data_IF_840060452434
#
_entry.id   IF_840060452434
#
_cell.length_a   1.000
_cell.length_b   1.000
_cell.length_c   1.000
_cell.angle_alpha   90.00
_cell.angle_beta   90.00
_cell.angle_gamma   90.00
#
_symmetry.space_group_name_H-M   'P 1'
#
loop_
_entity.id
_entity.type
_entity.pdbx_description
1 polymer ?
#
# COMPACT_ATOMS: atom_id res chain seq x y z
N UNK A 1 8.88 4.20 -17.17
CA UNK A 1 6.76 4.82 -16.70
C UNK A 1 6.19 3.61 -16.96
N UNK A 2 5.20 3.50 -16.87
CA UNK A 2 4.22 2.08 -17.18
C UNK A 2 3.50 2.55 -18.18
N UNK A 3 3.59 2.14 -19.60
CA UNK A 3 2.65 2.50 -21.11
C UNK A 3 1.13 2.43 -20.71
N UNK A 4 0.56 3.50 -20.33
CA UNK A 4 -0.68 3.64 -19.98
C UNK A 4 -1.18 3.81 -21.42
N UNK A 5 -0.39 3.78 -22.77
CA UNK A 5 -1.64 3.90 -23.60
C UNK A 5 -2.16 2.11 -24.13
N UNK A 6 -2.05 1.28 -22.79
CA UNK A 6 -1.96 -0.46 -23.18
C UNK A 6 -3.53 -0.65 -23.08
N UNK A 7 -3.96 -0.78 -23.84
CA UNK A 7 -5.77 -1.13 -23.88
C UNK A 7 -6.03 -2.28 -22.92
N UNK A 8 -4.60 -3.01 -22.24
CA UNK A 8 -4.73 -4.40 -21.36
C UNK A 8 -4.96 -3.97 -19.93
N UNK A 9 -4.48 -2.57 -19.89
CA UNK A 9 -4.28 -1.98 -18.43
C UNK A 9 -5.35 -1.12 -17.80
N UNK A 10 -6.66 -1.62 -18.35
CA UNK A 10 -8.20 -1.09 -17.96
C UNK A 10 -7.85 -0.71 -16.65
N UNK A 11 -7.86 -1.47 -15.56
CA UNK A 11 -7.91 -1.03 -14.01
C UNK A 11 -6.88 -0.21 -13.35
N UNK A 12 -6.03 -0.42 -13.81
CA UNK A 12 -4.53 0.42 -13.32
C UNK A 12 -4.97 1.65 -13.76
N UNK A 13 -5.63 1.78 -15.10
CA UNK A 13 -5.52 3.11 -16.17
C UNK A 13 -7.03 4.27 -15.10
N UNK A 14 -7.99 3.39 -14.98
CA UNK A 14 -9.19 3.78 -14.36
C UNK A 14 -8.63 3.84 -12.62
N UNK A 15 -7.70 3.43 -11.83
CA UNK A 15 -7.35 4.18 -10.42
C UNK A 15 -6.60 4.92 -10.84
N UNK A 16 -6.00 5.06 -11.06
CA UNK A 16 -4.75 6.54 -11.29
C UNK A 16 -5.78 7.62 -11.86
N UNK A 17 -6.94 7.41 -12.89
CA UNK A 17 -7.90 8.45 -13.18
C UNK A 17 -8.71 8.70 -12.15
N UNK A 18 -8.86 8.17 -11.55
CA UNK A 18 -9.61 8.38 -10.33
C UNK A 18 -9.50 8.67 -9.00
N UNK A 19 -7.83 7.95 -8.60
CA UNK A 19 -7.18 9.18 -8.11
C UNK A 19 -6.81 10.55 -8.27
N UNK A 20 -6.77 10.76 -9.42
CA UNK A 20 -6.49 12.16 -10.00
C UNK A 20 -7.40 13.07 -9.50
N UNK A 21 -8.27 12.91 -9.36
CA UNK A 21 -9.55 13.87 -8.81
C UNK A 21 -9.31 14.08 -7.67
N UNK A 22 -8.54 13.84 -6.74
CA UNK A 22 -8.50 14.34 -5.76
C UNK A 22 -6.62 15.45 -5.31
N UNK A 23 -6.22 15.62 -6.55
CA UNK A 23 -5.06 16.49 -6.27
C UNK A 23 -5.49 18.02 -6.18
N UNK A 24 -6.54 18.59 -6.52
CA UNK A 24 -7.25 19.72 -5.69
C UNK A 24 -8.56 19.71 -4.71
N UNK A 25 -7.94 18.07 -3.80
CA UNK A 25 -8.99 17.94 -2.27
C UNK A 25 -8.30 18.46 -1.47
N UNK A 26 -8.80 19.28 -0.44
CA UNK A 26 -7.93 20.52 0.32
C UNK A 26 -7.62 19.75 1.29
N UNK A 27 -7.72 18.74 1.73
CA UNK A 27 -7.41 17.52 2.88
C UNK A 27 -6.37 17.04 2.05
N UNK A 28 -6.28 16.98 0.48
CA UNK A 28 -4.81 16.37 0.32
C UNK A 28 -3.98 17.36 0.26
N UNK A 29 -4.18 18.70 -0.55
CA UNK A 29 -3.07 19.80 -0.13
C UNK A 29 -2.74 20.53 0.98
N UNK A 30 -3.29 19.74 1.79
CA UNK A 30 -2.78 20.42 3.32
C UNK A 30 -1.75 19.02 3.54
N UNK A 31 -1.55 17.72 3.16
CA UNK A 31 -0.74 16.53 3.31
C UNK A 31 0.26 16.78 2.45
N UNK A 32 0.44 17.77 1.06
CA UNK A 32 1.15 18.06 0.43
C UNK A 32 1.97 18.51 0.94
N UNK A 33 1.98 20.09 1.66
CA UNK A 33 2.50 20.59 3.11
C UNK A 33 3.44 19.79 4.11
N UNK A 34 2.84 18.67 4.57
CA UNK A 34 3.21 17.92 5.25
C UNK A 34 4.78 17.18 4.18
N UNK A 35 4.36 16.67 3.11
CA UNK A 35 5.56 16.10 2.28
C UNK A 35 6.22 16.96 1.70
N UNK A 36 6.37 18.28 1.83
CA UNK A 36 7.51 19.31 1.20
C UNK A 36 8.10 20.37 2.30
N UNK A 37 8.17 19.78 3.60
CA UNK A 37 8.16 20.77 5.22
C UNK A 37 7.77 22.04 5.38
N UNK A 38 6.90 22.40 3.98
CA UNK A 38 6.15 23.37 4.49
C UNK A 38 5.55 23.62 5.87
N UNK A 39 5.17 22.30 6.58
CA UNK A 39 4.23 22.08 8.01
C UNK A 39 4.98 20.99 8.11
N UNK A 40 5.06 20.52 9.63
CA UNK A 40 5.07 19.31 10.60
C UNK A 40 4.01 18.63 10.52
N UNK A 41 3.95 17.41 10.18
CA UNK A 41 2.67 16.37 10.08
C UNK A 41 3.01 16.04 11.72
N UNK A 42 1.81 15.51 12.47
CA UNK A 42 1.17 15.25 13.75
C UNK A 42 0.02 14.47 13.22
N UNK A 43 -0.13 13.00 13.76
CA UNK A 43 -0.76 11.85 13.52
C UNK A 43 -1.95 12.34 14.11
N UNK A 44 -3.66 12.06 13.36
CA UNK A 44 -4.33 12.96 14.02
C UNK A 44 -4.32 14.14 15.09
N UNK A 45 -3.48 14.90 14.80
CA UNK A 45 -3.49 15.80 15.41
C UNK A 45 -2.71 15.61 16.80
N UNK A 46 -2.27 14.38 17.25
CA UNK A 46 -1.85 14.85 18.62
C UNK A 46 -0.36 13.99 18.31
N UNK A 47 0.44 14.04 19.21
CA UNK A 47 1.74 13.05 19.72
C UNK A 47 3.16 14.34 19.19
N UNK A 48 4.04 13.28 19.01
CA UNK A 48 5.41 14.49 18.30
C UNK A 48 4.57 14.60 16.94
N UNK A 49 5.39 15.65 16.56
CA UNK A 49 5.44 16.32 14.56
C UNK A 49 6.48 16.02 14.34
N UNK A 50 6.45 15.41 13.25
CA UNK A 50 7.54 14.58 11.86
C UNK A 50 7.62 15.84 10.83
N UNK A 51 8.46 15.96 10.41
CA UNK A 51 9.28 16.50 9.47
C UNK A 51 9.29 15.43 8.36
N UNK A 52 8.26 15.34 7.41
CA UNK A 52 8.25 14.16 6.41
C UNK A 52 9.21 14.37 4.83
N UNK A 53 9.88 15.67 5.02
CA UNK A 53 10.73 16.07 3.72
C UNK A 53 11.68 15.03 3.46
N UNK A 54 12.78 14.52 4.59
CA UNK A 54 13.54 13.81 4.40
C UNK A 54 12.65 12.22 4.21
N UNK A 55 11.91 11.55 4.24
CA UNK A 55 11.35 10.86 4.23
C UNK A 55 10.74 10.89 2.67
N UNK A 56 10.13 11.59 2.24
CA UNK A 56 9.78 11.85 0.65
C UNK A 56 10.75 11.74 0.08
N UNK A 57 12.30 12.31 0.04
CA UNK A 57 13.47 12.64 -0.36
C UNK A 57 13.91 11.28 -0.72
N UNK A 58 14.45 10.44 0.17
CA UNK A 58 14.86 9.16 0.45
C UNK A 58 13.50 8.27 -0.60
N UNK A 59 12.76 8.01 -0.69
CA UNK A 59 11.91 7.54 -1.09
C UNK A 59 11.97 7.88 -2.42
N UNK A 60 11.67 8.81 -2.87
CA UNK A 60 11.71 9.11 -4.38
C UNK A 60 13.09 8.61 -4.79
N UNK A 61 14.26 8.53 -4.14
CA UNK A 61 16.06 8.56 -4.84
C UNK A 61 16.08 6.94 -5.00
N UNK A 62 15.31 6.44 -4.08
CA UNK A 62 15.48 4.44 -4.23
C UNK A 62 14.60 4.22 -4.85
N UNK A 63 13.59 4.71 -5.34
CA UNK A 63 11.82 4.15 -6.14
C UNK A 63 12.89 4.53 -7.79
N UNK A 64 13.17 5.83 -7.72
CA UNK A 64 13.78 5.47 -8.95
C UNK A 64 14.27 4.75 -9.74
N UNK A 65 15.31 4.30 -8.63
CA UNK A 65 15.69 3.17 -8.95
C UNK A 65 15.66 1.67 -9.22
N UNK A 66 14.32 1.70 -8.76
CA UNK A 66 13.65 0.24 -8.47
C UNK A 66 12.36 0.15 -9.70
N UNK A 67 12.10 0.94 -10.78
CA UNK A 67 10.86 1.74 -11.09
C UNK A 67 11.06 0.75 -12.91
N UNK A 68 12.25 0.44 -13.07
CA UNK A 68 12.35 -0.52 -14.00
C UNK A 68 12.00 -1.73 -13.78
N UNK A 69 12.03 -2.32 -12.70
CA UNK A 69 12.22 -3.86 -12.26
C UNK A 69 10.15 -3.99 -11.84
N UNK A 70 9.89 -3.16 -11.31
CA UNK A 70 8.88 -3.31 -10.56
C UNK A 70 7.49 -3.08 -12.22
N UNK A 71 8.07 -2.46 -13.08
CA UNK A 71 6.90 -1.77 -13.91
C UNK A 71 6.44 -3.09 -14.67
N UNK A 72 6.93 -4.47 -14.90
CA UNK A 72 6.67 -5.38 -15.78
C UNK A 72 5.58 -5.96 -14.76
N UNK A 73 5.61 -6.16 -13.11
CA UNK A 73 4.93 -6.78 -12.52
C UNK A 73 3.36 -6.24 -12.38
N UNK A 74 4.02 -4.76 -12.31
CA UNK A 74 2.17 -4.00 -12.59
C UNK A 74 1.34 -3.98 -14.30
N UNK A 75 1.97 -4.16 -14.95
CA UNK A 75 1.47 -4.50 -16.00
C UNK A 75 1.09 -5.91 -16.39
N UNK A 76 1.71 -6.94 -15.96
CA UNK A 76 1.42 -8.16 -16.06
C UNK A 76 0.13 -8.44 -14.91
N UNK A 77 -0.21 -7.78 -13.88
CA UNK A 77 -1.18 -7.66 -12.73
C UNK A 77 -2.11 -6.92 -13.42
N UNK A 78 -2.25 -5.96 -14.03
CA UNK A 78 -3.09 -4.75 -14.18
C UNK A 78 -3.46 -3.57 -13.11
N UNK A 79 -2.51 -3.81 -12.32
CA UNK A 79 -2.81 -2.87 -11.26
C UNK A 79 -1.36 -1.36 -11.45
N UNK A 80 -2.30 -0.74 -10.71
CA UNK A 80 -1.75 0.87 -10.51
C UNK A 80 -0.27 0.81 -10.06
N UNK A 81 0.83 1.32 -10.59
CA UNK A 81 1.90 1.61 -9.68
C UNK A 81 2.55 2.36 -8.71
N UNK A 82 1.11 3.33 -8.49
CA UNK A 82 0.94 4.32 -7.65
C UNK A 82 0.98 3.58 -6.30
N UNK A 83 0.85 2.09 -6.27
CA UNK A 83 0.65 1.20 -5.21
C UNK A 83 2.51 1.29 -4.53
N UNK A 84 3.27 1.46 -5.49
CA UNK A 84 4.40 1.63 -4.81
C UNK A 84 4.94 2.87 -3.63
N UNK A 85 3.78 3.70 -3.71
CA UNK A 85 3.81 4.94 -2.40
C UNK A 85 3.61 4.39 -0.77
N UNK A 86 2.90 3.19 -1.33
CA UNK A 86 2.31 2.86 0.68
C UNK A 86 3.85 2.19 0.98
N UNK A 87 4.50 2.29 -0.23
CA UNK A 87 6.16 1.57 0.85
C UNK A 87 6.53 2.55 2.05
N UNK A 88 6.44 3.61 1.27
CA UNK A 88 6.94 4.97 2.00
C UNK A 88 5.87 5.00 2.99
N UNK A 89 4.92 4.36 3.42
CA UNK A 89 4.02 4.82 4.62
C UNK A 89 4.79 3.42 5.88
N UNK A 90 4.60 2.59 5.14
CA UNK A 90 4.82 1.35 5.65
C UNK A 90 6.09 0.81 6.49
N UNK A 91 7.32 1.16 5.67
CA UNK A 91 8.21 0.60 6.37
C UNK A 91 9.16 1.41 6.53
N UNK A 92 10.60 1.42 7.02
CA UNK A 92 11.95 2.39 6.99
C UNK A 92 12.24 1.57 5.54
N UNK A 93 11.98 0.87 5.24
CA UNK A 93 13.34 0.98 3.72
C UNK A 93 13.02 1.66 2.78
N UNK A 94 12.06 2.56 2.50
CA UNK A 94 11.51 3.12 1.65
C UNK A 94 11.95 4.66 1.98
N UNK A 95 12.62 4.63 3.76
CA UNK A 95 12.76 6.15 3.70
C UNK A 95 13.95 6.07 4.89
N UNK A 96 14.47 5.38 5.24
CA UNK A 96 15.83 5.15 5.88
C UNK A 96 16.82 5.45 4.77
N UNK A 97 18.06 6.11 5.53
CA UNK A 97 19.66 5.71 4.38
C UNK A 97 20.18 4.70 4.65
N UNK A 98 19.93 4.30 3.19
CA UNK A 98 20.63 2.60 3.24
C UNK A 98 19.04 1.49 3.33
N UNK A 99 19.42 0.00 3.22
CA UNK A 99 18.64 -0.56 2.39
C UNK A 99 17.65 -1.41 3.24
N UNK A 100 17.36 -0.84 4.70
CA UNK A 100 16.61 -1.44 5.87
C UNK A 100 15.16 -2.10 5.77
N UNK A 101 15.38 -3.33 5.74
CA UNK A 101 14.17 -4.52 6.09
C UNK A 101 13.87 -4.73 7.47
N UNK A 102 12.67 -4.47 8.09
CA UNK A 102 12.70 -4.52 9.70
C UNK A 102 11.12 -5.81 9.50
N UNK A 103 10.63 -6.10 10.32
CA UNK A 103 9.94 -6.53 10.95
C UNK A 103 9.02 -5.81 11.72
N UNK A 104 7.82 -5.31 11.49
CA UNK A 104 6.70 -4.80 12.96
C UNK A 104 5.97 -5.73 13.35
N UNK A 105 6.02 -6.05 14.77
CA UNK A 105 4.98 -6.27 15.71
C UNK A 105 3.84 -5.97 15.71
N UNK A 106 2.87 -6.61 15.19
CA UNK A 106 1.38 -5.72 15.88
C UNK A 106 0.86 -6.02 17.03
N UNK A 107 0.07 -5.18 17.66
CA UNK A 107 -0.29 -4.98 18.77
C UNK A 107 -0.86 -6.29 19.72
N UNK A 108 -1.23 -6.22 20.65
CA UNK A 108 -1.04 -7.42 21.84
C UNK A 108 -2.93 -8.34 21.20
N UNK A 109 -2.74 -9.63 21.41
CA UNK A 109 -4.36 -10.05 21.56
C UNK A 109 -4.05 -11.44 20.63
N UNK A 110 -3.57 -11.84 20.02
CA UNK A 110 -2.93 -12.95 19.44
C UNK A 110 -1.72 -13.86 19.30
N UNK A 111 -1.32 -14.98 19.01
CA UNK A 111 -0.34 -15.70 19.49
C UNK A 111 1.18 -15.11 18.63
N UNK A 112 1.91 -14.41 19.12
CA UNK A 112 3.29 -14.39 19.06
C UNK A 112 3.83 -14.37 17.63
N UNK A 113 3.47 -15.96 17.49
CA UNK A 113 4.10 -16.40 15.87
C UNK A 113 3.34 -15.72 15.18
N UNK A 114 2.74 -15.37 14.85
CA UNK A 114 1.41 -15.05 13.46
C UNK A 114 1.31 -13.61 12.92
N UNK A 115 1.75 -12.75 14.10
CA UNK A 115 1.68 -10.93 14.18
C UNK A 115 2.98 -10.01 13.67
N UNK A 116 3.37 -10.54 12.71
CA UNK A 116 4.44 -9.61 11.99
C UNK A 116 4.40 -9.29 10.67
N UNK A 117 4.12 -8.22 10.97
CA UNK A 117 4.38 -7.66 9.18
C UNK A 117 5.82 -7.49 8.63
N UNK A 118 6.19 -7.46 7.63
CA UNK A 118 7.77 -7.45 7.25
C UNK A 118 7.93 -6.95 5.90
N UNK A 119 9.02 -6.27 5.43
CA UNK A 119 9.31 -6.20 4.65
C UNK A 119 9.07 -4.43 3.73
N UNK A 120 8.97 -4.32 2.71
CA UNK A 120 8.79 -2.59 2.47
C UNK A 120 7.58 -2.23 2.22
N UNK A 121 6.88 -3.49 2.41
CA UNK A 121 5.24 -3.27 2.30
C UNK A 121 4.52 -3.62 3.18
N UNK A 122 5.37 -3.97 4.07
CA UNK A 122 4.81 -4.82 6.00
C UNK A 122 3.81 -6.09 5.17
N UNK A 123 4.17 -7.07 4.45
CA UNK A 123 3.17 -7.96 4.28
C UNK A 123 3.26 -9.10 5.71
N UNK A 124 1.98 -9.22 6.23
CA UNK A 124 1.99 -9.90 7.02
C UNK A 124 1.72 -11.53 6.84
N UNK A 125 1.95 -12.46 7.33
CA UNK A 125 2.23 -13.88 7.86
C UNK A 125 0.61 -14.25 7.00
N UNK A 126 -0.09 -13.42 7.51
CA UNK A 126 -1.76 -13.93 7.38
C UNK A 126 -2.13 -13.66 6.31
N UNK A 127 -1.59 -12.52 5.18
CA UNK A 127 -1.85 -12.11 3.65
C UNK A 127 -0.66 -12.88 2.99
N UNK A 128 0.44 -13.17 3.30
CA UNK A 128 0.97 -14.31 2.28
C UNK A 128 0.68 -15.57 2.37
N UNK A 129 -0.06 -16.18 3.29
CA UNK A 129 -0.72 -17.34 3.31
C UNK A 129 -1.86 -17.16 2.27
N UNK A 130 -2.84 -16.27 2.58
CA UNK A 130 -4.00 -15.86 1.59
C UNK A 130 -3.53 -15.75 0.15
N UNK A 131 -2.07 -15.29 -0.43
CA UNK A 131 -1.81 -15.32 -1.33
C UNK A 131 -1.30 -16.59 -1.87
N UNK A 132 -0.59 -17.38 -1.68
CA UNK A 132 -0.04 -18.77 -1.66
C UNK A 132 -1.63 -19.63 -2.38
N UNK A 133 -2.52 -19.20 -1.26
CA UNK A 133 -3.73 -20.00 -1.18
C UNK A 133 -4.80 -19.63 -2.57
N UNK A 134 -4.37 -18.38 -3.18
CA UNK A 134 -5.49 -17.91 -3.78
C UNK A 134 -4.86 -17.52 -4.97
N UNK A 135 -3.35 -17.13 -5.34
CA UNK A 135 -3.42 -15.84 -6.76
C UNK A 135 -2.45 -17.41 -7.32
N UNK A 136 -1.79 -18.48 -6.47
CA UNK A 136 -1.23 -19.57 -7.52
C UNK A 136 -0.76 -20.37 -6.77
N UNK A 137 -1.26 -21.89 -6.61
CA UNK A 137 -0.53 -23.06 -5.82
C UNK A 137 1.76 -22.97 -6.22
N UNK A 138 1.71 -22.20 -7.70
CA UNK A 138 3.37 -22.41 -7.95
C UNK A 138 3.89 -20.87 -7.44
N UNK A 139 3.41 -20.24 -6.54
CA UNK A 139 3.81 -19.09 -6.13
C UNK A 139 4.04 -19.16 -4.45
N UNK A 140 5.74 -19.89 -4.70
CA UNK A 140 5.94 -20.55 -4.07
C UNK A 140 6.93 -18.45 -3.02
N UNK A 141 6.03 -17.93 -1.84
CA UNK A 141 6.00 -17.08 -1.57
C UNK A 141 6.34 -17.77 -0.23
N UNK A 142 7.98 -18.16 -0.03
CA UNK A 142 8.47 -18.18 1.76
C UNK A 142 8.46 -17.03 3.02
N UNK A 143 7.74 -17.84 3.58
CA UNK A 143 7.81 -16.84 4.86
C UNK A 143 8.42 -17.61 5.82
N UNK A 144 9.52 -17.05 6.35
CA UNK A 144 10.31 -17.59 7.53
C UNK A 144 10.17 -16.65 9.38
N UNK A 145 9.89 -17.28 10.16
CA UNK A 145 10.30 -17.11 11.36
C UNK A 145 11.19 -15.68 11.71
N UNK A 146 10.17 -14.57 11.68
CA UNK A 146 10.90 -12.71 12.36
C UNK A 146 11.90 -13.47 13.40
N UNK A 147 13.53 -12.98 13.58
CA UNK A 147 14.24 -13.58 14.32
C UNK A 147 13.45 -12.42 15.79
N UNK A 148 14.26 -12.85 16.99
CA UNK A 148 13.69 -12.09 18.38
C UNK A 148 14.27 -10.41 18.25
N UNK A 149 15.09 -10.01 17.63
CA UNK A 149 15.60 -8.54 17.25
C UNK A 149 14.86 -8.02 16.22
N UNK A 150 13.56 -8.45 15.91
CA UNK A 150 12.72 -8.11 14.45
C UNK A 150 13.79 -8.23 13.38
N UNK A 151 15.08 -8.56 13.05
CA UNK A 151 15.38 -9.12 11.67
C UNK A 151 14.34 -10.22 10.98
N UNK A 152 14.41 -9.45 10.09
CA UNK A 152 13.97 -10.83 8.67
C UNK A 152 15.11 -11.38 8.27
N UNK A 153 14.50 -13.00 8.04
CA UNK A 153 15.52 -14.00 7.90
C UNK A 153 15.85 -13.64 5.93
N UNK A 154 17.16 -13.65 5.78
CA UNK A 154 17.45 -13.37 4.51
C UNK A 154 16.87 -13.98 2.77
N UNK A 155 16.38 -15.33 3.44
CA UNK A 155 15.87 -16.38 2.38
C UNK A 155 14.60 -15.93 3.05
N UNK A 156 13.64 -15.35 3.37
CA UNK A 156 12.13 -14.54 3.44
C UNK A 156 11.61 -13.74 2.31
N UNK A 157 10.71 -14.35 1.87
CA UNK A 157 10.49 -13.62 0.43
C UNK A 157 9.66 -12.41 0.91
N UNK A 158 9.32 -11.94 2.01
CA UNK A 158 8.97 -10.82 2.64
C UNK A 158 10.13 -9.84 2.64
N UNK A 159 11.12 -10.13 2.79
CA UNK A 159 12.89 -9.70 2.73
C UNK A 159 13.25 -8.94 1.38
N UNK A 160 12.79 -9.73 0.39
CA UNK A 160 12.85 -9.21 -1.10
C UNK A 160 12.46 -8.55 -1.75
N UNK A 161 12.70 -7.43 -2.19
CA UNK A 161 11.61 -6.42 -2.94
C UNK A 161 11.06 -6.66 -4.23
N UNK A 162 11.62 -7.58 -5.36
CA UNK A 162 11.09 -8.08 -5.91
C UNK A 162 9.78 -8.79 -5.69
N UNK A 163 9.89 -10.40 -5.03
CA UNK A 163 8.78 -11.10 -4.77
C UNK A 163 7.83 -10.42 -3.44
N UNK A 164 8.36 -9.39 -2.78
CA UNK A 164 7.13 -8.83 -2.10
C UNK A 164 6.77 -7.53 -3.06
N UNK A 165 7.29 -6.90 -4.13
CA UNK A 165 6.41 -6.06 -4.86
C UNK A 165 5.21 -6.87 -5.23
N UNK A 166 5.51 -8.05 -5.72
CA UNK A 166 4.80 -9.26 -6.57
C UNK A 166 3.45 -9.02 -5.68
N UNK A 167 3.87 -10.20 -4.37
CA UNK A 167 2.56 -9.89 -3.42
C UNK A 167 2.23 -8.84 -3.47
N UNK A 168 2.47 -7.66 -2.80
CA UNK A 168 1.94 -6.97 -2.63
C UNK A 168 0.78 -6.52 -3.74
N UNK A 169 1.50 -6.21 -4.99
CA UNK A 169 0.88 -5.98 -6.09
C UNK A 169 -0.32 -7.19 -6.67
N UNK A 170 0.22 -7.89 -6.25
CA UNK A 170 -1.52 -9.28 -6.46
C UNK A 170 -2.57 -9.14 -4.88
N UNK A 171 -2.13 -8.95 -3.85
CA UNK A 171 -2.99 -8.08 -2.64
C UNK A 171 -3.80 -7.02 -3.23
N UNK A 172 -3.17 -5.88 -3.74
CA UNK A 172 -4.02 -4.80 -4.14
C UNK A 172 -5.09 -5.05 -5.23
N UNK A 173 -4.51 -6.30 -6.54
CA UNK A 173 -5.47 -6.29 -7.77
C UNK A 173 -6.67 -6.94 -7.14
N UNK A 174 -6.44 -7.91 -5.78
CA UNK A 174 -7.89 -8.51 -5.39
C UNK A 174 -8.63 -7.17 -4.94
N UNK A 175 -7.97 -6.42 -4.20
CA UNK A 175 -8.74 -5.36 -3.64
C UNK A 175 -9.39 -4.56 -4.78
N UNK A 176 -9.06 -3.78 -5.87
CA UNK A 176 -9.85 -3.23 -6.63
C UNK A 176 -10.65 -4.52 -7.43
N UNK A 177 -10.27 -5.50 -7.65
CA UNK A 177 -11.82 -6.51 -7.89
C UNK A 177 -12.59 -6.79 -7.00
N UNK A 178 -12.43 -6.16 -5.57
CA UNK A 178 -13.15 -6.40 -4.37
C UNK A 178 -13.85 -5.58 -4.44
N UNK A 179 -13.94 -4.11 -4.85
CA UNK A 179 -14.56 -2.63 -5.45
C UNK A 179 -14.76 -2.80 -6.46
N UNK A 180 -15.17 -3.56 -7.17
CA UNK A 180 -15.07 -2.79 -8.51
C UNK A 180 -15.13 -1.56 -9.22
N UNK A 181 -16.74 -1.25 -8.29
CA UNK A 181 -17.05 0.64 -8.94
C UNK A 181 -16.24 1.39 -8.14
N UNK A 182 -15.51 1.44 -7.18
CA UNK A 182 -14.76 2.07 -6.39
C UNK A 182 -13.17 1.60 -6.27
N UNK A 183 -12.48 1.13 -7.12
CA UNK A 183 -11.30 0.54 -7.47
C UNK A 183 -10.40 1.51 -6.43
N UNK A 184 -10.31 2.64 -6.76
CA UNK A 184 -9.92 3.87 -5.91
C UNK A 184 -9.33 3.41 -4.10
N UNK A 185 -10.23 2.77 -3.67
CA UNK A 185 -10.52 2.36 -2.28
C UNK A 185 -9.83 1.35 -1.85
N UNK A 186 -8.92 0.28 -2.60
CA UNK A 186 -7.99 -0.44 -2.34
C UNK A 186 -6.58 0.39 -1.13
N UNK A 187 -6.33 1.77 -1.34
CA UNK A 187 -5.23 2.04 -0.11
C UNK A 187 -5.62 2.04 1.11
N UNK A 188 -7.50 2.78 1.41
CA UNK A 188 -8.19 1.93 2.57
C UNK A 188 -8.07 0.40 2.57
N UNK A 189 -8.44 -0.18 1.85
CA UNK A 189 -8.53 -1.42 2.51
C UNK A 189 -6.91 -2.11 2.77
N UNK A 190 -5.82 -1.77 2.14
CA UNK A 190 -4.40 -2.34 2.33
C UNK A 190 -4.32 -2.41 3.83
N UNK A 191 -5.02 -1.14 4.64
CA UNK A 191 -4.35 -0.66 5.76
C UNK A 191 -5.46 -1.16 7.19
N UNK A 192 -6.74 -1.57 6.35
CA UNK A 192 -7.83 -1.66 7.06
C UNK A 192 -8.17 -3.37 6.73
N UNK A 193 -7.91 -3.63 5.87
CA UNK A 193 -8.63 -5.02 5.74
C UNK A 193 -9.60 -5.12 5.13
N UNK A 194 -9.98 -5.57 3.78
CA UNK A 194 -10.66 -5.54 2.95
C UNK A 194 -12.21 -5.85 3.57
N UNK A 195 -12.20 -6.97 4.42
CA UNK A 195 -13.50 -7.50 5.10
C UNK A 195 -14.13 -6.27 6.03
N UNK A 196 -12.95 -5.40 7.04
CA UNK A 196 -13.29 -4.46 7.93
C UNK A 196 -13.92 -3.10 7.00
N UNK A 197 -12.89 -2.85 5.99
CA UNK A 197 -13.73 -2.32 5.32
C UNK A 197 -15.02 -1.94 4.43
N UNK A 198 -15.34 -3.51 3.86
CA UNK A 198 -16.34 -3.58 3.67
C UNK A 198 -17.69 -3.56 4.51
N UNK A 199 -17.75 -3.72 5.40
CA UNK A 199 -18.42 -3.42 6.92
C UNK A 199 -18.22 -2.14 7.24
N UNK A 200 -17.45 -1.43 7.55
CA UNK A 200 -17.55 0.27 7.30
C UNK A 200 -18.26 0.74 6.35
N UNK A 201 -17.93 0.65 4.85
CA UNK A 201 -19.25 1.33 4.04
C UNK A 201 -20.28 0.97 4.17
N UNK A 202 -20.56 -0.37 4.59
CA UNK A 202 -22.26 -0.89 4.38
C UNK A 202 -22.57 0.09 6.06
N UNK A 203 -22.01 0.30 6.73
CA UNK A 203 -22.32 0.72 8.28
C UNK A 203 -22.36 2.40 8.05
N UNK A 204 -21.57 2.97 7.38
CA UNK A 204 -21.53 4.11 7.10
C UNK A 204 -23.10 4.76 6.60
N UNK A 205 -23.61 4.03 5.77
CA UNK A 205 -24.85 4.61 5.46
C UNK A 205 -26.01 4.60 6.31
N UNK A 206 -25.79 4.40 7.52
CA UNK A 206 -26.59 4.25 8.64
C UNK A 206 -26.98 6.13 9.20
N UNK A 207 -28.15 6.55 8.72
CA UNK A 207 -28.83 7.84 9.19
C UNK A 207 -27.58 8.26 10.33
N UNK A 208 -28.11 7.99 11.88
CA UNK A 208 -27.57 7.56 12.55
C UNK A 208 -26.76 7.28 13.28
N UNK A 209 -25.39 7.70 14.21
CA UNK A 209 -24.62 7.14 15.05
C UNK A 209 -24.63 6.12 15.47
N UNK A 210 -25.99 5.92 15.86
CA UNK A 210 -26.12 4.66 17.31
C UNK A 210 -26.21 3.83 16.37
N UNK A 211 -27.07 3.72 15.20
CA UNK A 211 -27.15 2.85 14.27
C UNK A 211 -26.25 2.07 13.27
N UNK A 212 -24.71 3.34 13.34
CA UNK A 212 -24.06 2.77 12.28
C UNK A 212 -23.47 1.99 13.89
N UNK A 213 -22.46 1.73 14.85
CA UNK A 213 -22.48 1.55 15.97
C UNK A 213 -22.87 0.03 15.96
N UNK A 214 -24.19 0.15 16.66
CA UNK A 214 -25.35 -1.06 16.50
C UNK A 214 -24.74 -2.42 14.89
N UNK A 215 -24.54 -1.74 13.69
CA UNK A 215 -24.16 -2.18 12.55
C UNK A 215 -22.93 -2.56 12.45
N UNK A 216 -21.76 -2.15 13.13
CA UNK A 216 -20.79 -2.31 13.27
C UNK A 216 -20.64 -3.60 13.73
N UNK A 217 -21.36 -3.66 15.42
CA UNK A 217 -21.18 -4.24 16.54
C UNK A 217 -21.69 -5.92 15.92
N UNK A 218 -22.91 -5.88 15.19
CA UNK A 218 -23.69 -7.19 14.93
C UNK A 218 -23.12 -7.61 13.66
N UNK A 219 -22.42 -6.64 12.49
CA UNK A 219 -21.88 -7.33 11.16
C UNK A 219 -20.47 -8.36 11.72
N UNK A 220 -19.76 -8.01 12.78
CA UNK A 220 -18.75 -9.23 13.56
C UNK A 220 -19.29 -10.09 13.86
N UNK A 221 -20.66 -10.59 14.29
CA UNK A 221 -21.24 -11.45 14.88
C UNK A 221 -21.49 -12.69 14.16
N UNK A 222 -21.36 -13.03 12.56
CA UNK A 222 -21.37 -13.70 11.55
C UNK A 222 -22.79 -13.21 10.67
N UNK A 223 -22.30 -13.21 8.89
CA UNK A 223 -23.32 -13.54 8.08
C UNK A 223 -22.21 -13.40 6.65
N UNK A 224 -21.90 -14.43 6.40
CA UNK A 224 -21.67 -14.36 4.78
C UNK A 224 -22.89 -14.31 3.80
N UNK A 225 -22.76 -12.46 3.80
CA UNK A 225 -23.55 -11.80 2.58
C UNK A 225 -23.33 -12.44 0.90
N UNK A 226 -24.54 -11.62 0.35
CA UNK A 226 -23.64 -11.78 -1.23
C UNK A 226 -22.84 -10.86 -1.64
N UNK A 227 -22.22 -11.15 -2.50
CA UNK A 227 -21.02 -10.47 -3.16
C UNK A 227 -21.76 -8.75 -3.92
N UNK A 228 -22.71 -9.01 -4.62
CA UNK A 228 -23.35 -8.10 -5.37
C UNK A 228 -23.78 -7.10 -4.89
N UNK A 229 -24.60 -7.01 -3.61
CA UNK A 229 -25.59 -6.24 -3.08
C UNK A 229 -24.82 -5.05 -2.31
N UNK A 230 -23.32 -5.51 -1.81
CA UNK A 230 -22.54 -4.77 -1.08
C UNK A 230 -21.63 -3.59 -0.65
N UNK A 231 -21.48 -3.15 -2.32
CA UNK A 231 -20.88 -1.67 -2.51
C UNK A 231 -20.96 -0.58 -3.45
N UNK A 232 -22.31 -0.52 -3.05
CA UNK A 232 -23.13 1.01 -3.90
C UNK A 232 -23.21 2.33 -3.27
N UNK A 233 -22.21 2.97 -2.23
CA UNK A 233 -22.64 4.27 -1.82
C UNK A 233 -21.70 5.26 -1.10
N UNK A 234 -20.13 4.19 -1.10
CA UNK A 234 -19.35 4.93 -0.55
C UNK A 234 -17.73 5.17 -1.07
N UNK A 235 -17.78 6.85 -1.81
CA UNK A 235 -16.60 7.02 -2.63
C UNK A 235 -15.17 7.36 -1.43
N UNK A 236 -14.30 6.92 -2.06
CA UNK A 236 -12.99 6.85 -1.34
C UNK A 236 -13.09 8.82 -0.96
N UNK A 237 -13.68 10.03 -1.71
CA UNK A 237 -14.10 11.43 -0.78
C UNK A 237 -14.94 11.38 0.04
N UNK A 238 -16.12 10.71 -0.11
CA UNK A 238 -17.13 10.47 0.80
C UNK A 238 -16.33 9.90 2.42
N UNK A 239 -15.48 9.38 2.04
CA UNK A 239 -15.02 8.52 3.47
C UNK A 239 -14.07 9.72 3.70
N UNK A 240 -13.05 9.99 2.93
CA UNK A 240 -12.25 11.19 3.71
C UNK A 240 -13.05 12.38 4.61
N UNK A 241 -13.73 13.25 3.40
CA UNK A 241 -14.88 14.27 3.76
C UNK A 241 -15.92 14.05 4.71
N UNK A 242 -16.73 12.82 5.08
CA UNK A 242 -17.02 12.48 6.28
C UNK A 242 -16.33 11.65 7.55
N UNK A 243 -15.48 11.60 7.36
CA UNK A 243 -14.23 10.79 8.26
C UNK A 243 -14.63 9.05 8.55
N UNK A 244 -15.33 8.41 7.60
CA UNK A 244 -15.66 7.35 7.92
C UNK A 244 -15.28 6.50 8.62
N UNK A 245 -13.40 6.07 8.63
CA UNK A 245 -12.75 5.38 9.03
C UNK A 245 -12.08 5.95 10.40
N UNK A 246 -11.27 5.16 11.08
CA UNK A 246 -10.84 5.79 11.95
C UNK A 246 -9.51 6.78 11.47
N UNK A 247 -9.47 7.89 12.69
CA UNK A 247 -8.73 8.74 11.98
C UNK A 247 -7.33 8.22 11.33
N UNK A 248 -6.13 7.46 11.91
CA UNK A 248 -4.91 7.13 11.77
C UNK A 248 -4.89 6.04 9.70
N UNK A 249 -6.40 6.04 9.95
CA UNK A 249 -6.51 4.99 8.54
C UNK A 249 -6.43 6.00 7.73
N UNK A 250 -7.77 7.26 7.86
CA UNK A 250 -7.76 8.43 6.63
C UNK A 250 -6.25 9.51 6.80
N UNK A 251 -5.71 9.44 7.95
CA UNK A 251 -4.19 10.22 8.03
C UNK A 251 -3.34 9.37 6.62
N UNK A 252 -3.55 8.09 7.01
CA UNK A 252 -2.63 7.15 5.90
C UNK A 252 -2.84 7.24 4.54
N UNK A 253 -4.24 7.73 4.37
CA UNK A 253 -4.81 7.60 2.69
C UNK A 253 -4.58 8.93 2.22
N UNK A 254 -4.67 9.89 2.99
CA UNK A 254 -4.47 11.30 2.81
C UNK A 254 -2.64 11.64 2.71
N UNK A 255 -2.09 10.79 3.17
CA UNK A 255 -0.63 11.04 3.63
C UNK A 255 -0.19 10.66 1.84
N UNK A 256 -0.58 9.32 1.78
CA UNK A 256 -0.49 8.25 0.21
C UNK A 256 -0.84 9.02 -1.02
N UNK A 257 -2.07 9.58 -1.26
CA UNK A 257 -2.62 10.92 -2.43
C UNK A 257 -1.56 11.71 -2.11
N UNK A 258 -0.66 12.63 -1.27
CA UNK A 258 -0.26 13.68 -1.03
C UNK A 258 1.12 13.68 -1.65
N UNK A 259 1.24 12.12 -1.40
CA UNK A 259 3.02 11.37 -1.66
C UNK A 259 2.77 11.67 -3.40
N UNK A 260 1.83 10.78 -3.86
CA UNK A 260 1.81 10.48 -5.04
C UNK A 260 1.95 11.97 -6.20
N UNK A 261 1.03 12.64 -5.48
CA UNK A 261 1.11 14.37 -6.18
C UNK A 261 2.42 15.07 -5.97
N UNK A 262 3.30 15.10 -4.92
CA UNK A 262 4.34 15.29 -5.07
C UNK A 262 5.19 14.73 -5.83
N UNK A 263 5.34 13.20 -6.00
CA UNK A 263 6.26 12.23 -6.75
C UNK A 263 5.95 12.87 -8.42
N UNK A 264 4.71 13.45 -8.26
CA UNK A 264 4.24 13.82 -10.08
C UNK A 264 4.47 15.07 -10.49
N UNK A 265 5.30 15.99 -9.57
CA UNK A 265 5.45 17.14 -9.45
C UNK A 265 6.59 17.38 -8.75
N UNK A 266 7.82 17.10 -8.03
CA UNK A 266 9.00 17.37 -7.26
C UNK A 266 9.32 18.58 -7.75
N UNK A 267 9.72 19.03 -8.94
CA UNK A 267 10.10 20.28 -9.13
C UNK A 267 9.66 21.48 -8.70
N UNK A 268 7.82 21.44 -8.87
CA UNK A 268 7.50 22.49 -8.12
C UNK A 268 7.49 23.19 -6.57
N UNK A 269 7.74 21.57 -6.07
CA UNK A 269 7.52 21.72 -4.64
C UNK A 269 9.43 22.14 -3.96
N UNK A 270 10.46 22.20 -5.01
CA UNK A 270 11.76 22.66 -4.91
C UNK A 270 12.15 21.25 -3.82
N UNK A 271 11.57 20.07 -4.64
CA UNK A 271 12.80 18.48 -4.53
C UNK A 271 12.56 18.29 -5.84
N UNK A 272 14.89 18.46 -5.51
CA UNK A 272 15.47 18.19 -6.73
C UNK A 272 15.56 16.39 -6.29
N UNK A 273 16.08 15.82 -7.60
CA UNK A 273 16.62 14.36 -7.62
C UNK A 273 17.92 14.83 -7.15
N UNK A 274 18.91 14.28 -6.38
CA UNK A 274 20.07 14.29 -6.35
C UNK A 274 20.51 12.92 -6.71
N UNK A 275 21.55 13.20 -8.11
CA UNK A 275 21.93 12.03 -9.15
C UNK A 275 22.38 11.20 -8.20
N UNK A 276 23.58 11.78 -7.39
CA UNK A 276 24.52 11.35 -6.61
C UNK A 276 24.17 10.35 -5.66
N UNK A 277 22.66 10.28 -4.97
CA UNK A 277 22.02 9.91 -4.31
C UNK A 277 21.14 8.43 -4.26
N UNK A 278 21.01 8.73 -5.89
CA UNK A 278 20.58 7.33 -6.79
C UNK A 278 21.22 6.08 -6.30
N UNK A 279 21.13 4.95 -5.99
CA UNK A 279 21.67 3.80 -5.80
C UNK A 279 21.97 3.22 -7.33
N UNK A 280 23.37 3.34 -7.54
CA UNK A 280 23.99 2.89 -8.07
C UNK A 280 24.22 1.55 -8.70
N UNK A 281 24.05 1.08 -7.40
CA UNK A 281 23.58 -0.94 -7.63
C UNK A 281 22.30 -1.13 -6.27
N UNK A 282 21.60 -2.77 -7.11
CA UNK A 282 20.93 -2.48 -6.06
C UNK A 282 21.43 -4.02 -5.09
N UNK A 283 21.61 -4.00 -3.99
CA UNK A 283 22.10 -5.12 -3.35
C UNK A 283 21.58 -6.26 -3.69
N UNK A 284 22.48 -7.45 -3.19
CA UNK A 284 22.34 -8.34 -3.91
C UNK A 284 21.07 -9.18 -3.61
N UNK A 285 20.73 -9.03 -2.50
CA UNK A 285 19.00 -9.43 -1.63
C UNK A 285 18.14 -8.95 -2.85
N UNK A 286 18.69 -8.04 -3.63
CA UNK A 286 17.40 -7.49 -5.26
C UNK A 286 17.88 -8.13 -6.06
N UNK A 287 18.97 -9.14 -6.46
CA UNK A 287 19.55 -9.19 -7.38
C UNK A 287 19.84 -10.45 -7.30
N UNK A 288 19.36 -11.43 -6.04
CA UNK A 288 19.58 -13.05 -6.42
C UNK A 288 18.44 -13.59 -6.63
N UNK A 289 17.26 -12.95 -6.48
CA UNK A 289 16.19 -13.07 -7.48
C UNK A 289 16.10 -13.07 -9.05
N UNK A 290 17.62 -13.01 -9.66
CA UNK A 290 17.60 -13.90 -10.91
C UNK A 290 18.01 -14.34 -11.65
N UNK A 291 17.85 -15.96 -10.52
CA UNK A 291 17.62 -17.06 -11.12
C UNK A 291 15.92 -17.33 -11.03
N UNK A 292 15.06 -16.64 -11.35
CA UNK A 292 13.75 -16.31 -11.14
C UNK A 292 13.27 -16.43 -12.87
N UNK A 293 13.83 -17.80 -13.80
CA UNK A 293 13.30 -18.22 -14.54
C UNK A 293 11.15 -18.79 -13.91
N UNK A 294 11.36 -18.74 -12.51
CA UNK A 294 10.01 -19.12 -11.76
C UNK A 294 8.86 -18.02 -11.07
N UNK A 295 9.22 -17.12 -11.11
CA UNK A 295 8.71 -15.95 -10.31
C UNK A 295 7.98 -15.15 -11.11
N UNK A 296 8.36 -14.43 -12.20
CA UNK A 296 7.38 -15.03 -13.90
C UNK A 296 7.54 -16.32 -14.18
N UNK A 297 6.68 -16.95 -14.11
CA UNK A 297 6.90 -18.17 -13.89
C UNK A 297 6.93 -18.42 -15.80
N UNK A 298 7.84 -18.53 -16.36
CA UNK A 298 7.92 -19.13 -17.81
C UNK A 298 7.27 -18.87 -18.77
N UNK A 299 6.25 -17.33 -18.80
CA UNK A 299 5.36 -17.27 -19.66
C UNK A 299 5.86 -16.36 -20.51
N UNK A 300 7.47 -15.84 -21.32
CA UNK A 300 7.40 -15.60 -21.29
C UNK A 300 8.60 -16.16 -22.61
N UNK A 301 8.55 -16.91 -22.63
CA UNK A 301 8.19 -17.83 -24.03
C UNK A 301 6.62 -17.85 -24.83
#
# INVERSE_FOLDING_TARGET
AVNFSDPKLKNAQGVTRQLEKFRVNPYVQEFIQYWTGAKKYRQCGKGASYNMKPRAMNFFHKMKALVPYTTPIFQHLDVTPEMLYISALESQFAISDGWIIEATKLPQGANPKYYTAAGPFQITETAARYLRNNHSPNLNFVTLPIQEDRSVHPQDDRAIFLPTTFAAASYVKDMMDWFPEHPELWPLGYTEGQGALAVSMKCSLKPTPEERETCKANSHAGTAMSQRDRYRSATLDDIVRFKMAPCGKIDYVLLYLALKFVGSNMSEFNLQFDQDKVPKQLPTLYREGQNQENLIPTMMK
#
